data_IF_906864388199
#
_entry.id   IF_906864388199
#
_cell.length_a   1.000
_cell.length_b   1.000
_cell.length_c   1.000
_cell.angle_alpha   90.00
_cell.angle_beta   90.00
_cell.angle_gamma   90.00
#
_symmetry.space_group_name_H-M   'P 1'
#
loop_
_entity.id
_entity.type
_entity.pdbx_description
1 polymer ?
#
# COMPACT_ATOMS: atom_id res chain seq x y z
N UNK A 1 0.38 -1.56 -14.54
CA UNK A 1 0.43 -2.95 -14.57
C UNK A 1 -0.07 -3.06 -13.46
N UNK A 2 -1.05 -3.73 -13.09
CA UNK A 2 -2.24 -4.55 -12.67
C UNK A 2 -1.99 -5.30 -11.05
N UNK A 3 -0.89 -5.15 -10.88
CA UNK A 3 -0.79 -5.84 -9.39
C UNK A 3 -1.52 -5.44 -8.28
N UNK A 4 -2.09 -6.15 -7.54
CA UNK A 4 -3.22 -6.53 -6.18
C UNK A 4 -2.39 -6.37 -5.39
N UNK A 5 -2.96 -6.10 -3.92
CA UNK A 5 -2.12 -5.70 -2.89
C UNK A 5 -3.51 -6.19 -2.25
N UNK A 6 -2.58 -6.41 -0.84
CA UNK A 6 -4.03 -6.86 0.58
C UNK A 6 -3.22 -7.00 1.76
N UNK A 7 -3.78 -6.76 2.78
CA UNK A 7 -3.25 -7.03 3.77
C UNK A 7 -3.80 -8.58 4.60
N UNK A 8 -2.44 -8.89 5.42
CA UNK A 8 -3.25 -10.28 5.51
C UNK A 8 -2.94 -10.41 7.05
N UNK A 9 -4.15 -10.90 7.69
CA UNK A 9 -3.87 -10.54 9.35
C UNK A 9 -3.68 -12.07 9.37
N UNK A 10 -3.09 -12.48 10.66
CA UNK A 10 -3.02 -13.46 11.16
C UNK A 10 -4.22 -14.50 11.82
N UNK A 11 -4.79 -13.06 12.42
CA UNK A 11 -6.33 -13.27 12.93
C UNK A 11 -7.32 -12.24 13.35
N UNK A 12 -8.28 -11.36 12.40
CA UNK A 12 -9.31 -10.57 13.04
C UNK A 12 -10.86 -10.87 13.52
N UNK A 13 -11.74 -10.04 13.97
CA UNK A 13 -13.35 -10.25 13.95
C UNK A 13 -13.67 -10.99 12.89
N UNK A 14 -13.14 -10.50 11.86
CA UNK A 14 -13.72 -10.94 10.58
C UNK A 14 -13.14 -11.71 9.55
N UNK A 15 -12.59 -12.91 10.78
CA UNK A 15 -11.64 -14.11 9.79
C UNK A 15 -10.10 -13.39 9.72
N UNK A 16 -9.79 -15.02 8.54
CA UNK A 16 -8.21 -14.28 8.19
C UNK A 16 -8.41 -14.14 6.62
N UNK A 17 -9.24 -13.50 6.17
CA UNK A 17 -9.80 -13.58 4.43
C UNK A 17 -8.53 -12.23 4.54
N UNK A 18 -7.77 -12.52 3.68
CA UNK A 18 -6.86 -10.73 2.87
C UNK A 18 -7.70 -9.94 2.82
N UNK A 19 -7.72 -8.37 3.31
CA UNK A 19 -8.15 -7.21 2.85
C UNK A 19 -7.76 -6.57 1.54
N UNK A 20 -8.12 -6.32 0.24
CA UNK A 20 -7.61 -5.47 -0.45
C UNK A 20 -7.66 -4.56 -0.12
N UNK A 21 -6.25 -3.77 -0.82
CA UNK A 21 -5.78 -3.09 -0.16
C UNK A 21 -5.46 -2.04 -1.95
N UNK A 22 -5.52 -0.59 -1.98
CA UNK A 22 -5.33 -0.11 -3.05
C UNK A 22 -4.33 1.38 -2.93
N UNK A 23 -3.22 0.94 -3.89
CA UNK A 23 -2.47 1.92 -4.11
C UNK A 23 -2.47 3.22 -5.15
N UNK A 24 -1.97 4.32 -4.28
CA UNK A 24 -2.56 5.72 -4.42
C UNK A 24 -1.19 6.40 -4.39
N UNK A 25 -1.05 7.48 -5.45
CA UNK A 25 -0.02 7.90 -5.71
C UNK A 25 -1.07 9.57 -4.56
N UNK A 26 0.11 9.84 -3.71
CA UNK A 26 -0.31 11.28 -3.28
C UNK A 26 -0.06 12.23 -3.75
N UNK A 27 -1.14 12.99 -4.08
CA UNK A 27 -1.38 14.41 -4.29
C UNK A 27 -1.13 15.68 -3.40
N UNK A 28 -0.40 16.53 -3.92
CA UNK A 28 0.70 17.74 -3.32
C UNK A 28 -0.01 19.32 -3.36
N UNK A 29 -0.45 19.83 -1.71
CA UNK A 29 -0.80 21.20 -1.85
C UNK A 29 -2.21 21.18 -2.34
N UNK A 30 -2.55 22.41 -1.59
CA UNK A 30 -3.94 23.19 -1.64
C UNK A 30 -5.04 22.62 -3.30
N UNK A 31 -4.40 22.53 -4.06
CA UNK A 31 -5.22 22.54 -5.34
C UNK A 31 -5.27 21.40 -5.79
N UNK A 32 -4.92 20.27 -5.12
CA UNK A 32 -4.82 18.88 -5.52
C UNK A 32 -5.78 18.99 -4.54
N UNK A 33 -6.04 19.02 -3.32
CA UNK A 33 -6.77 18.69 -2.70
C UNK A 33 -8.04 19.43 -2.27
N UNK A 34 -8.20 20.31 -3.48
CA UNK A 34 -9.11 21.29 -3.33
C UNK A 34 -10.22 20.54 -4.73
N UNK A 35 -9.52 20.32 -5.58
CA UNK A 35 -9.43 19.37 -6.47
C UNK A 35 -10.36 18.29 -6.24
N UNK A 36 -9.63 16.85 -5.63
CA UNK A 36 -10.33 16.06 -4.59
C UNK A 36 -11.50 16.19 -4.09
N UNK A 37 -11.58 17.12 -3.29
CA UNK A 37 -12.25 16.76 -2.15
C UNK A 37 -13.85 17.57 -3.16
N UNK A 38 -13.83 18.32 -4.45
CA UNK A 38 -15.25 18.73 -5.06
C UNK A 38 -15.03 17.20 -6.05
N UNK A 39 -14.17 16.44 -6.34
CA UNK A 39 -14.26 15.00 -6.92
C UNK A 39 -14.99 14.05 -6.26
N UNK A 40 -14.77 13.89 -4.62
CA UNK A 40 -15.24 13.46 -3.88
C UNK A 40 -16.96 13.68 -3.41
N UNK A 41 -17.27 15.03 -3.59
CA UNK A 41 -18.63 15.57 -2.91
C UNK A 41 -19.44 14.78 -4.38
N UNK A 42 -18.84 14.82 -5.77
CA UNK A 42 -19.41 14.96 -6.93
C UNK A 42 -19.58 13.45 -7.03
N UNK A 43 -18.54 12.57 -6.97
CA UNK A 43 -19.03 10.57 -6.73
C UNK A 43 -19.99 10.84 -5.64
N UNK A 44 -20.16 10.99 -4.26
CA UNK A 44 -20.78 10.90 -3.78
C UNK A 44 -22.40 11.45 -3.93
N UNK A 45 -22.56 12.70 -4.31
CA UNK A 45 -23.74 13.06 -4.76
C UNK A 45 -24.01 12.03 -5.33
N UNK A 46 -23.49 11.60 -6.76
CA UNK A 46 -23.79 10.67 -8.02
C UNK A 46 -24.06 9.51 -7.41
N UNK A 47 -23.71 8.56 -6.38
CA UNK A 47 -23.92 7.60 -5.83
C UNK A 47 -25.20 7.32 -4.95
N UNK A 48 -25.09 8.77 -4.06
CA UNK A 48 -26.47 8.52 -3.58
C UNK A 48 -27.81 7.79 -4.11
N UNK A 49 -28.23 8.63 -5.53
CA UNK A 49 -28.92 8.36 -6.33
C UNK A 49 -29.05 7.20 -7.14
N UNK A 50 -27.75 6.08 -6.96
CA UNK A 50 -27.78 4.69 -7.45
C UNK A 50 -28.23 3.80 -6.90
N UNK A 51 -28.69 2.48 -7.19
CA UNK A 51 -29.09 1.41 -6.55
C UNK A 51 -28.31 0.48 -6.78
N UNK A 52 -27.64 -0.54 -6.15
CA UNK A 52 -27.03 -1.65 -6.52
C UNK A 52 -25.09 -1.62 -5.57
N UNK A 53 -24.45 -1.88 -6.15
CA UNK A 53 -23.00 -2.39 -5.30
C UNK A 53 -22.86 -1.17 -5.12
N UNK A 54 -22.86 -0.18 -6.36
CA UNK A 54 -21.87 1.04 -6.16
C UNK A 54 -22.99 1.99 -5.74
N UNK A 55 -24.07 1.65 -5.47
CA UNK A 55 -24.77 3.20 -4.46
C UNK A 55 -24.51 3.35 -3.37
N UNK A 56 -24.30 4.35 -2.57
CA UNK A 56 -24.07 4.80 -1.17
C UNK A 56 -25.12 3.95 -0.09
N UNK A 57 -24.49 3.59 0.82
CA UNK A 57 -25.00 2.72 1.64
C UNK A 57 -25.99 3.85 3.00
N UNK A 58 -26.89 3.12 2.79
CA UNK A 58 -27.93 4.01 3.79
C UNK A 58 -28.14 3.28 5.08
N UNK A 59 -28.43 4.26 6.43
CA UNK A 59 -28.42 3.51 7.60
C UNK A 59 -30.03 3.54 7.98
N UNK A 60 -30.41 2.90 9.03
CA UNK A 60 -31.44 2.43 9.12
C UNK A 60 -32.31 3.60 9.55
N UNK A 61 -32.26 4.76 9.34
CA UNK A 61 -33.31 6.02 8.80
C UNK A 61 -33.81 6.35 7.13
N UNK A 62 -32.69 5.40 6.42
CA UNK A 62 -32.52 5.57 4.93
C UNK A 62 -31.72 6.71 4.72
N UNK A 63 -31.42 7.45 5.35
CA UNK A 63 -30.16 8.75 5.64
C UNK A 63 -28.61 7.89 4.93
N UNK A 64 -27.64 8.63 4.36
CA UNK A 64 -26.33 8.18 4.34
C UNK A 64 -25.41 7.93 5.35
N UNK A 65 -25.21 6.75 5.22
CA UNK A 65 -23.89 6.02 6.84
C UNK A 65 -22.83 6.72 6.58
N UNK A 66 -23.03 7.70 7.67
CA UNK A 66 -22.07 8.80 7.82
C UNK A 66 -20.66 8.15 8.49
N UNK A 67 -20.87 7.00 8.96
CA UNK A 67 -19.07 6.18 9.55
C UNK A 67 -18.34 5.81 8.24
N UNK A 68 -19.66 5.06 7.16
CA UNK A 68 -18.65 4.67 5.74
C UNK A 68 -18.54 5.81 5.21
N UNK A 69 -19.25 6.96 5.05
CA UNK A 69 -19.18 7.90 3.91
C UNK A 69 -17.71 8.99 4.83
N UNK A 70 -17.47 9.12 6.23
CA UNK A 70 -16.34 9.47 6.66
C UNK A 70 -14.77 8.63 6.54
N UNK A 71 -15.11 7.29 6.61
CA UNK A 71 -14.04 6.23 6.34
C UNK A 71 -13.92 6.79 4.64
N UNK A 72 -14.68 6.71 3.55
CA UNK A 72 -14.44 6.60 2.29
C UNK A 72 -13.83 8.41 1.97
N UNK A 73 -13.95 9.79 2.76
CA UNK A 73 -13.86 10.74 3.02
C UNK A 73 -11.99 10.25 3.61
N UNK A 74 -11.67 10.08 4.61
CA UNK A 74 -9.88 9.56 5.31
C UNK A 74 -9.12 9.05 3.92
N UNK A 75 -9.87 8.62 3.43
CA UNK A 75 -9.29 7.48 2.37
C UNK A 75 -9.06 8.52 1.39
N UNK A 76 -9.37 9.57 1.16
CA UNK A 76 -8.83 10.64 0.08
C UNK A 76 -7.80 11.79 0.88
N UNK A 77 -7.99 12.24 2.04
CA UNK A 77 -7.07 12.80 2.70
C UNK A 77 -5.74 11.61 3.07
N UNK A 78 -5.62 10.46 3.54
CA UNK A 78 -4.64 9.43 3.23
C UNK A 78 -3.80 9.63 2.27
N UNK A 79 -4.34 10.57 0.71
CA UNK A 79 -3.57 10.38 -0.06
C UNK A 79 -3.20 12.04 -0.67
N UNK A 80 -3.57 12.98 0.12
CA UNK A 80 -2.74 14.15 0.23
C UNK A 80 -2.01 14.60 1.28
N UNK A 81 -0.92 15.38 0.41
CA UNK A 81 0.42 15.68 1.58
C UNK A 81 0.44 17.23 1.01
N UNK A 82 1.64 18.33 2.37
CA UNK A 82 1.47 19.40 2.46
C UNK A 82 2.70 19.50 0.84
N UNK A 83 2.28 20.52 0.23
CA UNK A 83 3.18 20.96 -1.01
C UNK A 83 4.92 20.61 -1.25
N UNK A 84 5.30 21.19 0.63
CA UNK A 84 6.90 21.23 0.98
C UNK A 84 7.32 20.21 1.02
N UNK A 85 6.69 18.73 0.68
CA UNK A 85 7.42 17.34 0.34
C UNK A 85 6.68 16.79 -1.11
N UNK A 86 6.91 17.83 -1.90
CA UNK A 86 6.49 16.89 -3.05
C UNK A 86 7.92 16.59 -3.55
N UNK A 87 8.79 16.45 -3.26
CA UNK A 87 10.40 15.59 -3.46
C UNK A 87 10.14 13.90 -3.29
N UNK A 88 9.54 13.59 -2.31
CA UNK A 88 9.12 12.64 -1.89
C UNK A 88 8.43 11.63 -3.10
N UNK A 89 7.58 12.05 -3.77
CA UNK A 89 6.95 11.65 -4.88
C UNK A 89 5.89 9.89 -4.11
N UNK A 90 5.66 10.11 -2.86
CA UNK A 90 4.84 9.54 -2.47
C UNK A 90 3.74 8.51 -3.21
N UNK A 91 3.81 7.06 -2.64
CA UNK A 91 2.69 6.29 -3.25
C UNK A 91 2.42 5.77 -1.52
N UNK A 92 1.14 5.26 -1.81
CA UNK A 92 0.50 5.09 -0.12
C UNK A 92 -0.30 3.51 -0.37
N UNK A 93 -0.21 2.85 0.55
CA UNK A 93 -1.10 1.58 0.46
C UNK A 93 -2.26 1.65 1.27
N UNK A 94 -3.37 1.84 0.80
CA UNK A 94 -4.62 2.06 2.17
C UNK A 94 -5.44 1.39 2.13
N UNK A 95 -6.44 0.99 2.64
CA UNK A 95 -7.10 -0.01 3.28
C UNK A 95 -8.24 0.38 4.17
N UNK A 96 -9.68 0.00 4.11
CA UNK A 96 -10.31 0.91 5.38
C UNK A 96 -10.42 -0.72 5.69
N UNK A 97 -10.44 -0.59 7.65
CA UNK A 97 -10.07 -1.83 8.26
C UNK A 97 -10.61 -1.64 9.62
N UNK A 98 -10.95 -3.11 10.18
CA UNK A 98 -11.18 -2.50 11.98
C UNK A 98 -10.89 -2.26 12.66
N UNK A 99 -11.41 -1.11 13.76
CA UNK A 99 -10.88 -0.07 14.41
C UNK A 99 -9.57 -1.07 15.39
N UNK A 100 -9.76 -2.06 15.70
CA UNK A 100 -8.32 -2.77 16.18
C UNK A 100 -7.44 -4.10 15.35
N UNK A 101 -7.81 -3.62 13.80
CA UNK A 101 -6.55 -4.11 13.27
C UNK A 101 -5.02 -4.51 13.70
N UNK A 102 -5.02 -6.50 14.32
CA UNK A 102 -3.60 -6.59 15.03
C UNK A 102 -2.60 -5.81 14.17
N UNK A 103 -1.76 -5.43 14.59
CA UNK A 103 -0.13 -4.66 13.75
C UNK A 103 0.88 -6.67 14.84
N UNK A 104 1.70 -6.72 13.55
CA UNK A 104 2.92 -7.16 14.39
C UNK A 104 3.97 -6.09 14.98
N UNK A 105 4.91 -6.65 15.63
CA UNK A 105 5.71 -6.03 16.12
C UNK A 105 7.17 -6.49 16.08
N UNK A 106 8.40 -5.99 15.95
CA UNK A 106 9.61 -6.38 15.65
C UNK A 106 10.67 -5.78 16.40
N UNK A 107 11.32 -6.47 16.95
CA UNK A 107 12.64 -6.10 17.45
C UNK A 107 13.23 -5.13 16.95
N UNK A 108 13.96 -4.32 17.04
CA UNK A 108 15.39 -3.51 15.94
C UNK A 108 16.09 -2.92 17.17
N UNK A 109 17.28 -2.09 16.80
CA UNK A 109 18.33 -1.59 17.44
C UNK A 109 17.54 -0.11 18.12
N UNK A 110 16.51 0.16 17.69
CA UNK A 110 15.71 1.57 18.23
C UNK A 110 14.93 1.13 19.17
N UNK A 111 14.26 -0.28 19.72
CA UNK A 111 13.40 -0.62 19.67
C UNK A 111 12.16 -1.71 19.34
N UNK A 112 11.26 -1.93 19.70
CA UNK A 112 9.69 -2.37 19.19
C UNK A 112 9.34 -1.32 18.01
N UNK A 113 9.10 -1.95 16.59
CA UNK A 113 8.31 -1.30 15.52
C UNK A 113 7.82 -1.67 15.01
N UNK A 114 6.36 -1.41 14.93
CA UNK A 114 5.05 -2.13 14.65
C UNK A 114 5.12 -2.06 12.99
N UNK A 115 4.76 -3.70 12.24
CA UNK A 115 4.79 -3.55 10.60
C UNK A 115 3.35 -4.52 10.82
N UNK A 116 2.66 -4.72 9.49
CA UNK A 116 1.55 -5.33 8.88
C UNK A 116 2.30 -6.30 7.47
N UNK A 117 1.56 -7.18 7.67
CA UNK A 117 2.11 -8.48 6.51
C UNK A 117 1.22 -7.94 5.23
N UNK A 118 2.30 -8.09 4.14
CA UNK A 118 1.50 -7.52 3.02
C UNK A 118 1.75 -8.47 1.66
N UNK A 119 0.42 -8.74 1.14
CA UNK A 119 0.51 -9.79 -0.10
C UNK A 119 0.47 -8.54 -1.15
N UNK A 120 1.15 -9.30 -2.30
CA UNK A 120 1.60 -8.62 -3.38
C UNK A 120 1.04 -9.23 -4.69
N UNK A 121 0.32 -9.28 -5.34
CA UNK A 121 0.00 -10.12 -6.81
C UNK A 121 -1.06 -11.62 -5.79
N UNK A 122 -2.07 -11.13 -5.49
CA UNK A 122 -2.84 -12.22 -5.09
C UNK A 122 -3.42 -13.15 -5.61
N UNK A 123 -2.96 -13.84 -6.45
CA UNK A 123 -3.27 -15.09 -7.35
C UNK A 123 -5.25 -15.83 -6.81
N UNK A 124 -5.69 -14.54 -8.13
CA UNK A 124 -6.94 -15.13 -8.34
C UNK A 124 -7.31 -15.88 -9.76
N UNK A 125 -7.67 -17.05 -9.84
CA UNK A 125 -7.91 -17.97 -10.80
C UNK A 125 -8.07 -17.36 -12.60
N UNK A 126 -7.37 -17.33 -13.71
CA UNK A 126 -7.53 -16.72 -14.83
C UNK A 126 -7.14 -15.27 -14.59
N UNK A 127 -6.07 -14.92 -13.77
CA UNK A 127 -5.24 -13.50 -14.25
C UNK A 127 -4.25 -13.51 -13.62
N UNK A 128 -3.58 -12.46 -14.78
CA UNK A 128 -2.22 -12.74 -15.01
C UNK A 128 -1.06 -12.34 -13.82
N UNK A 129 -0.44 -13.53 -13.98
CA UNK A 129 0.80 -13.67 -12.86
C UNK A 129 1.97 -12.88 -13.40
N UNK A 130 1.91 -11.53 -12.98
CA UNK A 130 2.72 -10.47 -12.89
C UNK A 130 4.10 -11.39 -11.62
N UNK A 131 5.27 -11.00 -12.37
CA UNK A 131 6.25 -11.28 -11.31
C UNK A 131 5.92 -10.27 -10.46
N UNK A 132 6.34 -10.64 -8.95
CA UNK A 132 6.45 -10.09 -7.68
C UNK A 132 7.53 -8.62 -7.67
N UNK A 133 8.41 -9.25 -7.89
CA UNK A 133 9.44 -8.73 -7.85
C UNK A 133 10.23 -8.49 -9.47
N UNK A 134 10.82 -6.89 -10.15
CA UNK A 134 10.49 -6.65 -11.35
C UNK A 134 11.89 -6.54 -11.55
N UNK A 135 12.30 -5.71 -10.19
CA UNK A 135 14.09 -5.46 -10.07
C UNK A 135 14.27 -5.64 -8.63
N UNK A 136 15.66 -5.73 -8.22
CA UNK A 136 16.25 -5.90 -7.10
C UNK A 136 17.94 -5.00 -6.65
N UNK A 137 17.33 -4.00 -6.43
CA UNK A 137 19.25 -3.43 -6.40
C UNK A 137 19.54 -3.43 -4.89
N UNK A 138 20.87 -3.65 -4.76
CA UNK A 138 21.82 -4.19 -3.78
C UNK A 138 22.28 -2.86 -3.18
N UNK A 139 22.48 -2.12 -2.63
CA UNK A 139 23.21 -1.01 -1.98
C UNK A 139 24.57 -0.89 -1.95
N UNK A 140 24.54 0.14 -1.59
CA UNK A 140 26.71 0.49 -1.80
C UNK A 140 26.96 -0.38 -0.38
N UNK A 141 28.05 -1.19 -0.68
CA UNK A 141 28.54 -2.02 0.39
C UNK A 141 30.40 -1.92 -0.13
N UNK A 142 31.14 -2.35 0.83
CA UNK A 142 32.66 -2.28 0.86
C UNK A 142 32.95 -4.07 -0.28
N UNK A 143 32.06 -4.92 0.09
CA UNK A 143 31.93 -6.18 -0.11
C UNK A 143 30.51 -6.01 -0.89
N UNK A 144 30.09 -5.44 -2.30
CA UNK A 144 29.55 -5.51 -3.05
C UNK A 144 29.05 -6.73 -3.78
N UNK A 145 30.05 -7.62 -4.55
CA UNK A 145 30.04 -8.93 -5.00
C UNK A 145 29.65 -9.75 -3.85
N UNK A 146 29.40 -10.00 -2.48
CA UNK A 146 29.21 -10.98 -1.78
C UNK A 146 27.39 -10.46 -1.60
N UNK A 147 27.43 -9.59 -1.45
CA UNK A 147 26.33 -8.81 -1.39
C UNK A 147 25.13 -9.50 -2.10
N UNK A 148 25.48 -9.28 -3.79
CA UNK A 148 24.53 -9.26 -4.73
C UNK A 148 24.78 -10.96 -4.40
N UNK A 149 25.25 -11.86 -4.41
CA UNK A 149 25.50 -13.31 -4.60
C UNK A 149 24.25 -13.62 -3.12
N UNK A 150 24.78 -13.11 -2.20
CA UNK A 150 23.73 -13.09 -0.64
C UNK A 150 22.18 -13.15 -0.84
N UNK A 151 21.83 -11.46 -1.97
CA UNK A 151 20.43 -11.77 -2.50
C UNK A 151 19.91 -12.76 -3.27
N UNK A 152 20.99 -12.74 -4.77
CA UNK A 152 19.97 -14.06 -5.07
C UNK A 152 19.75 -15.14 -4.66
N UNK A 153 20.89 -15.89 -3.59
CA UNK A 153 20.77 -16.98 -3.03
C UNK A 153 19.16 -17.07 -2.22
N UNK A 154 19.32 -15.68 -1.46
CA UNK A 154 17.79 -15.22 -0.62
C UNK A 154 16.77 -15.38 -1.65
N UNK A 155 16.63 -15.18 -2.86
CA UNK A 155 15.29 -15.32 -3.82
C UNK A 155 15.32 -16.12 -4.50
N UNK A 156 16.41 -17.18 -4.80
CA UNK A 156 16.09 -18.26 -5.25
C UNK A 156 15.76 -19.23 -4.12
N UNK A 157 15.99 -19.50 -2.24
CA UNK A 157 15.36 -19.57 -1.53
C UNK A 157 13.81 -19.68 -1.41
N UNK A 158 13.17 -18.50 -1.87
CA UNK A 158 11.84 -18.35 -2.32
C UNK A 158 11.53 -18.34 -3.25
N UNK A 159 12.01 -18.65 -4.33
CA UNK A 159 11.29 -19.24 -5.59
C UNK A 159 11.39 -17.99 -6.30
N UNK A 160 11.96 -16.96 -6.16
CA UNK A 160 12.05 -15.54 -6.87
C UNK A 160 13.16 -16.05 -7.82
N UNK A 161 13.26 -15.24 -8.94
CA UNK A 161 13.74 -15.19 -9.75
C UNK A 161 14.97 -14.20 -9.90
N UNK A 162 16.54 -15.52 -9.42
CA UNK A 162 17.86 -14.51 -8.44
C UNK A 162 17.98 -13.29 -10.03
N UNK A 163 18.08 -13.22 -11.57
CA UNK A 163 18.81 -12.45 -12.38
C UNK A 163 17.90 -11.32 -12.17
N UNK A 164 16.89 -10.78 -11.21
CA UNK A 164 16.68 -9.48 -11.28
C UNK A 164 17.47 -8.83 -10.38
N UNK A 165 18.51 -9.39 -9.81
CA UNK A 165 19.23 -8.68 -8.72
C UNK A 165 19.87 -7.80 -9.56
N UNK A 166 20.84 -6.61 -9.22
CA UNK A 166 21.42 -6.03 -9.75
C UNK A 166 22.41 -4.95 -8.92
N UNK A 167 23.65 -4.57 -8.72
CA UNK A 167 24.05 -3.93 -8.33
C UNK A 167 23.96 -2.51 -8.04
N UNK A 168 23.99 -1.63 -6.93
CA UNK A 168 23.48 -0.51 -7.20
C UNK A 168 24.63 0.76 -7.34
N UNK A 169 24.75 1.46 -9.30
CA UNK A 169 25.81 2.54 -9.31
C UNK A 169 26.19 3.52 -8.13
N UNK A 170 25.63 3.52 -7.08
CA UNK A 170 25.97 4.59 -6.25
C UNK A 170 27.36 4.01 -5.84
N UNK A 171 28.07 4.93 -5.56
CA UNK A 171 30.04 4.22 -4.37
C UNK A 171 29.10 4.25 -3.27
N UNK A 172 29.86 3.10 -2.83
CA UNK A 172 30.15 3.58 -1.01
C UNK A 172 30.63 4.15 -0.21
N UNK A 173 30.05 5.42 0.67
CA UNK A 173 30.39 5.84 1.09
C UNK A 173 30.59 5.63 2.86
N UNK A 174 31.74 5.35 3.51
CA UNK A 174 32.03 5.12 4.60
C UNK A 174 31.61 6.25 5.04
N UNK A 175 31.02 6.92 6.16
CA UNK A 175 31.33 8.04 7.20
C UNK A 175 32.60 7.83 8.37
N UNK A 176 33.17 8.05 7.85
CA UNK A 176 34.08 8.51 8.97
C UNK A 176 33.69 9.45 10.16
#
# INVERSE_FOLDING_TARGET
AGHTFAFHPKSTAMGNTPFPAQLRKVAYGNDAAGERAQQFVAQTRAAWHRTGPDALTRDIYGGPDLGLLAARMFSEIATLKDAAFEEEAEWRLWTISERRYPVNVRATAFGLVPYLDVVVNLRQPGKCEHPTLGRVTVGPHPDKDGQVLAAQEMLRAHGFDPAVVRPSTVPFRSTR
#
